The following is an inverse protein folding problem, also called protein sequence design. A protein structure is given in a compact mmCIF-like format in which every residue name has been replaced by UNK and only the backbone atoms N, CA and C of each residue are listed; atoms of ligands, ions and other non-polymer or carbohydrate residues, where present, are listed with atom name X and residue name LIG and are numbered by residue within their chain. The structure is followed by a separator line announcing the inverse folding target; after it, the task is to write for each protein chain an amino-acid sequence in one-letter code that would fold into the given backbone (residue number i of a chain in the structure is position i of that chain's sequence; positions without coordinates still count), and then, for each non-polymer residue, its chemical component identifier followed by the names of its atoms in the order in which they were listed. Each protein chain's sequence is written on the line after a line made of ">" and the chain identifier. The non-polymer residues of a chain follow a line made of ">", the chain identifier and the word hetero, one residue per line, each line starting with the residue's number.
data_IF_012136945676
#
_entry.id   IF_012136945676
#
_cell.length_a   1.000
_cell.length_b   1.000
_cell.length_c   1.000
_cell.angle_alpha   90.00
_cell.angle_beta   90.00
_cell.angle_gamma   90.00
#
_symmetry.space_group_name_H-M   'P 1'
#
loop_
_entity.id
_entity.type
_entity.pdbx_description
1 polymer ?
2 non-polymer ?
3 water ?
#
# COMPACT_ATOMS: atom_id res chain seq x y z
N UNK A 25 12.65 -10.29 12.84
CA UNK A 25 12.38 -8.95 12.15
C UNK A 25 11.37 -7.99 12.83
N UNK A 26 11.35 -6.68 12.47
CA UNK A 26 10.44 -5.62 13.08
C UNK A 26 9.95 -4.47 12.18
N UNK A 27 8.90 -3.81 12.64
CA UNK A 27 8.44 -2.53 12.07
C UNK A 27 8.67 -1.39 13.05
N UNK A 28 9.34 -0.35 12.59
CA UNK A 28 9.56 0.86 13.39
C UNK A 28 8.60 2.00 12.97
N UNK A 29 7.84 2.52 13.94
CA UNK A 29 6.89 3.57 13.71
C UNK A 29 7.53 4.90 14.05
N UNK A 30 7.39 5.91 13.19
CA UNK A 30 7.78 7.28 13.51
C UNK A 30 6.66 8.14 12.93
N UNK A 31 6.73 9.44 13.17
CA UNK A 31 5.77 10.45 12.67
C UNK A 31 6.51 11.65 12.08
N UNK A 32 6.04 12.23 10.99
CA UNK A 32 6.48 13.57 10.56
C UNK A 32 5.21 14.25 10.20
N UNK A 33 4.84 15.27 10.99
CA UNK A 33 3.58 15.98 10.82
C UNK A 33 2.40 15.01 10.97
N UNK A 34 1.49 14.98 9.98
CA UNK A 34 0.30 14.16 10.08
C UNK A 34 0.45 12.81 9.34
N UNK A 35 1.66 12.37 9.05
CA UNK A 35 1.85 11.09 8.39
C UNK A 35 2.65 10.14 9.26
N UNK A 36 2.04 8.98 9.52
CA UNK A 36 2.74 7.85 10.09
C UNK A 36 3.68 7.19 9.08
N UNK A 37 4.89 6.92 9.54
CA UNK A 37 5.87 6.24 8.76
C UNK A 37 6.19 4.88 9.36
N UNK A 38 5.96 3.81 8.61
CA UNK A 38 6.27 2.49 9.05
C UNK A 38 7.50 1.98 8.33
N UNK A 39 8.55 1.66 9.08
CA UNK A 39 9.78 1.26 8.49
C UNK A 39 10.00 -0.23 8.73
N UNK A 40 9.99 -1.01 7.64
CA UNK A 40 10.31 -2.44 7.68
C UNK A 40 11.80 -2.62 7.96
N UNK A 41 12.10 -3.33 9.02
CA UNK A 41 13.49 -3.48 9.43
C UNK A 41 13.78 -4.95 9.64
N UNK A 42 14.64 -5.47 8.76
CA UNK A 42 15.28 -6.74 8.99
C UNK A 42 16.58 -6.75 8.18
N UNK A 43 17.58 -6.02 8.70
CA UNK A 43 18.79 -5.73 7.93
C UNK A 43 19.52 -6.98 7.37
N UNK A 44 19.53 -8.09 8.12
CA UNK A 44 20.25 -9.30 7.69
C UNK A 44 19.57 -9.98 6.49
N UNK A 45 18.24 -9.78 6.38
CA UNK A 45 17.42 -10.46 5.36
C UNK A 45 16.74 -9.47 4.40
N UNK A 46 17.32 -8.28 4.26
CA UNK A 46 16.81 -7.23 3.34
C UNK A 46 15.31 -6.94 3.54
N UNK A 47 14.99 -6.75 4.81
CA UNK A 47 13.66 -6.35 5.24
C UNK A 47 12.56 -7.33 4.91
N UNK A 48 12.93 -8.61 4.93
CA UNK A 48 12.02 -9.71 4.75
C UNK A 48 10.83 -9.66 5.70
N UNK A 49 9.66 -9.98 5.12
CA UNK A 49 8.38 -10.09 5.84
C UNK A 49 8.30 -11.41 6.58
N UNK A 50 7.48 -11.44 7.62
CA UNK A 50 7.39 -12.59 8.52
C UNK A 50 6.38 -12.31 9.59
N UNK A 51 5.94 -13.35 10.32
CA UNK A 51 4.76 -13.23 11.21
C UNK A 51 4.75 -12.06 12.20
N UNK A 52 5.93 -11.61 12.66
CA UNK A 52 6.02 -10.50 13.64
C UNK A 52 5.94 -9.15 12.96
N UNK A 53 6.45 -9.04 11.75
CA UNK A 53 6.23 -7.84 10.97
C UNK A 53 4.71 -7.64 10.70
N UNK A 54 3.98 -8.73 10.44
CA UNK A 54 2.57 -8.63 10.12
C UNK A 54 1.77 -8.11 11.30
N UNK A 55 2.04 -8.66 12.49
CA UNK A 55 1.35 -8.24 13.71
C UNK A 55 1.72 -6.81 14.13
N UNK A 56 2.97 -6.43 14.00
CA UNK A 56 3.31 -5.05 14.36
C UNK A 56 2.71 -4.03 13.36
N UNK A 57 2.64 -4.41 12.11
CA UNK A 57 2.03 -3.57 11.12
C UNK A 57 0.53 -3.46 11.26
N UNK A 58 -0.14 -4.56 11.63
CA UNK A 58 -1.57 -4.48 11.94
C UNK A 58 -1.77 -3.55 13.13
N UNK A 59 -0.94 -3.72 14.16
CA UNK A 59 -1.06 -2.92 15.38
C UNK A 59 -0.87 -1.46 15.09
N UNK A 60 0.13 -1.12 14.28
CA UNK A 60 0.43 0.28 14.03
C UNK A 60 -0.73 0.98 13.26
N UNK A 61 -1.31 0.25 12.30
CA UNK A 61 -2.55 0.71 11.68
C UNK A 61 -3.67 0.83 12.69
N UNK A 62 -3.92 -0.20 13.50
CA UNK A 62 -5.00 -0.07 14.49
C UNK A 62 -4.82 1.15 15.43
N UNK A 63 -3.60 1.40 15.91
CA UNK A 63 -3.34 2.49 16.86
C UNK A 63 -3.64 3.86 16.22
N UNK A 64 -3.31 4.00 14.93
CA UNK A 64 -3.42 5.27 14.25
C UNK A 64 -4.78 5.50 13.66
N UNK A 65 -5.61 4.45 13.60
CA UNK A 65 -6.87 4.48 12.86
C UNK A 65 -7.81 5.61 13.25
N UNK A 66 -8.13 5.76 14.54
CA UNK A 66 -9.06 6.86 14.96
C UNK A 66 -8.33 8.02 15.64
N UNK A 67 -7.04 8.12 15.37
CA UNK A 67 -6.20 9.19 15.84
C UNK A 67 -6.04 10.29 14.79
N UNK A 68 -6.72 11.41 14.98
CA UNK A 68 -6.72 12.49 13.99
C UNK A 68 -5.40 13.27 13.81
N UNK A 69 -4.40 13.05 14.63
CA UNK A 69 -3.06 13.59 14.31
C UNK A 69 -2.42 12.85 13.12
N UNK A 70 -2.94 11.65 12.78
CA UNK A 70 -2.51 10.89 11.60
C UNK A 70 -3.56 10.92 10.53
N UNK A 71 -3.18 11.42 9.35
CA UNK A 71 -4.10 11.43 8.21
C UNK A 71 -3.65 10.60 6.99
N UNK A 72 -2.42 10.09 7.03
CA UNK A 72 -1.92 9.21 6.00
C UNK A 72 -0.76 8.37 6.51
N UNK A 73 -0.44 7.32 5.74
CA UNK A 73 0.58 6.34 6.14
C UNK A 73 1.58 6.13 5.03
N UNK A 74 2.86 6.11 5.37
CA UNK A 74 3.89 5.73 4.48
C UNK A 74 4.58 4.47 5.01
N UNK A 75 4.76 3.51 4.11
CA UNK A 75 5.42 2.26 4.37
C UNK A 75 6.67 2.24 3.55
N UNK A 76 7.78 1.90 4.23
CA UNK A 76 9.07 2.05 3.65
C UNK A 76 10.02 1.07 4.28
N UNK A 77 11.10 0.77 3.56
CA UNK A 77 12.07 -0.20 4.01
C UNK A 77 13.21 0.56 4.66
N UNK A 78 13.79 -0.02 5.68
CA UNK A 78 14.96 0.59 6.28
C UNK A 78 16.15 0.49 5.34
N UNK A 79 16.87 1.58 5.17
CA UNK A 79 18.11 1.53 4.39
C UNK A 79 17.86 1.61 2.88
N UNK A 80 18.61 0.80 2.12
CA UNK A 80 18.65 0.89 0.65
C UNK A 80 17.63 -0.04 -0.01
N UNK A 81 16.85 -0.77 0.78
CA UNK A 81 15.92 -1.77 0.26
C UNK A 81 14.55 -1.62 0.94
N UNK A 82 13.51 -1.80 0.13
CA UNK A 82 12.12 -1.81 0.60
C UNK A 82 11.76 -3.15 1.26
N UNK A 83 11.66 -4.21 0.46
CA UNK A 83 11.44 -5.53 1.02
C UNK A 83 11.68 -6.58 -0.06
N UNK A 84 12.61 -7.49 0.22
CA UNK A 84 12.98 -8.55 -0.75
C UNK A 84 12.09 -9.76 -0.72
N UNK A 85 10.99 -9.76 0.00
CA UNK A 85 10.10 -10.90 0.00
C UNK A 85 10.11 -11.57 1.36
N UNK A 86 9.76 -12.84 1.37
CA UNK A 86 9.88 -13.63 2.59
C UNK A 86 11.31 -14.11 2.77
N UNK A 87 11.54 -14.73 3.90
CA UNK A 87 12.83 -15.24 4.30
C UNK A 87 12.85 -16.69 3.83
N UNK A 88 13.77 -17.01 2.94
CA UNK A 88 13.82 -18.32 2.31
C UNK A 88 14.25 -19.42 3.26
N UNK A 89 15.11 -19.10 4.21
CA UNK A 89 15.46 -20.10 5.27
C UNK A 89 14.27 -20.48 6.15
N UNK A 90 13.43 -19.50 6.54
CA UNK A 90 12.22 -19.82 7.30
C UNK A 90 11.29 -20.67 6.45
N UNK A 91 11.09 -20.34 5.18
CA UNK A 91 10.22 -21.17 4.33
C UNK A 91 10.72 -22.59 4.23
N UNK A 92 12.01 -22.74 3.94
CA UNK A 92 12.67 -24.05 3.91
C UNK A 92 12.40 -24.85 5.25
N UNK A 93 12.47 -24.17 6.41
CA UNK A 93 12.08 -24.77 7.70
C UNK A 93 10.60 -25.17 7.86
N UNK A 94 9.70 -24.35 7.33
CA UNK A 94 8.28 -24.63 7.48
C UNK A 94 7.86 -25.78 6.62
N UNK A 95 8.71 -26.06 5.64
CA UNK A 95 8.54 -27.26 4.84
C UNK A 95 8.68 -28.59 5.62
N UNK A 96 9.36 -28.55 6.78
CA UNK A 96 9.45 -29.71 7.70
C UNK A 96 8.23 -29.81 8.61
N UNK A 97 7.38 -28.79 8.60
CA UNK A 97 6.32 -28.66 9.55
C UNK A 97 5.11 -29.02 8.82
N UNK A 98 4.01 -29.24 9.53
CA UNK A 98 2.76 -29.46 8.84
C UNK A 98 2.40 -28.19 8.00
N UNK A 99 1.69 -28.40 6.88
CA UNK A 99 1.19 -27.34 6.01
C UNK A 99 0.53 -26.19 6.72
N UNK A 100 -0.02 -26.46 7.91
CA UNK A 100 -0.85 -25.47 8.58
C UNK A 100 0.01 -24.37 9.13
N UNK A 101 1.30 -24.66 9.35
CA UNK A 101 2.19 -23.64 9.89
C UNK A 101 2.40 -22.53 8.87
N UNK A 102 2.58 -22.93 7.61
CA UNK A 102 2.80 -21.94 6.57
C UNK A 102 1.47 -21.25 6.28
N UNK A 103 0.38 -22.02 6.23
CA UNK A 103 -0.93 -21.45 6.02
C UNK A 103 -1.21 -20.35 7.05
N UNK A 104 -0.84 -20.59 8.30
CA UNK A 104 -1.01 -19.62 9.36
C UNK A 104 -0.08 -18.43 9.15
N UNK A 105 1.18 -18.65 8.77
CA UNK A 105 2.04 -17.51 8.44
C UNK A 105 1.42 -16.65 7.32
N UNK A 106 0.86 -17.28 6.29
CA UNK A 106 0.23 -16.53 5.19
C UNK A 106 -1.00 -15.73 5.69
N UNK A 107 -1.84 -16.32 6.56
CA UNK A 107 -3.02 -15.62 7.06
C UNK A 107 -2.64 -14.29 7.75
N UNK A 108 -1.53 -14.27 8.48
CA UNK A 108 -1.01 -13.02 9.09
C UNK A 108 -0.71 -11.96 8.03
N UNK A 109 -0.08 -12.37 6.93
CA UNK A 109 0.28 -11.46 5.84
C UNK A 109 -0.99 -10.95 5.20
N UNK A 110 -1.93 -11.86 5.02
CA UNK A 110 -3.13 -11.60 4.30
C UNK A 110 -4.07 -10.71 5.12
N UNK A 111 -4.04 -10.87 6.43
CA UNK A 111 -4.66 -9.88 7.31
C UNK A 111 -4.05 -8.47 7.23
N UNK A 112 -2.72 -8.36 7.20
CA UNK A 112 -1.96 -7.08 6.96
C UNK A 112 -2.48 -6.41 5.69
N UNK A 113 -2.48 -7.17 4.63
CA UNK A 113 -2.85 -6.72 3.30
C UNK A 113 -4.27 -6.23 3.28
N UNK A 114 -5.20 -7.05 3.76
CA UNK A 114 -6.62 -6.63 3.96
C UNK A 114 -6.82 -5.35 4.81
N UNK A 115 -6.00 -5.25 5.84
CA UNK A 115 -6.09 -4.15 6.75
C UNK A 115 -5.57 -2.86 6.06
N UNK A 116 -4.56 -3.00 5.20
CA UNK A 116 -4.12 -1.84 4.45
C UNK A 116 -5.24 -1.43 3.51
N UNK A 117 -5.78 -2.42 2.84
CA UNK A 117 -6.73 -2.24 1.74
C UNK A 117 -8.03 -1.62 2.23
N UNK A 118 -8.43 -1.93 3.46
CA UNK A 118 -9.63 -1.36 4.04
C UNK A 118 -9.38 -0.18 5.00
N UNK A 119 -8.14 0.24 5.18
CA UNK A 119 -7.80 1.32 6.08
C UNK A 119 -8.49 2.59 5.58
N UNK A 120 -9.07 3.36 6.50
CA UNK A 120 -9.82 4.53 6.04
C UNK A 120 -8.95 5.75 5.77
N UNK A 121 -7.64 5.56 5.73
CA UNK A 121 -6.74 6.60 5.36
C UNK A 121 -5.80 6.10 4.25
N UNK A 122 -5.27 7.02 3.44
CA UNK A 122 -4.38 6.66 2.35
C UNK A 122 -3.06 6.04 2.84
N UNK A 123 -2.67 4.95 2.21
CA UNK A 123 -1.40 4.34 2.52
C UNK A 123 -0.52 4.42 1.28
N UNK A 124 0.71 4.83 1.48
CA UNK A 124 1.64 5.07 0.40
C UNK A 124 2.91 4.25 0.59
N UNK A 125 3.33 3.53 -0.47
CA UNK A 125 4.61 2.81 -0.45
C UNK A 125 5.73 3.64 -1.07
N UNK A 126 6.88 3.64 -0.40
CA UNK A 126 8.05 4.43 -0.78
C UNK A 126 9.15 3.42 -0.99
N UNK A 127 9.47 3.14 -2.22
CA UNK A 127 10.29 1.96 -2.57
C UNK A 127 11.65 2.40 -3.08
N UNK A 128 12.69 2.06 -2.30
CA UNK A 128 14.07 2.13 -2.73
C UNK A 128 14.57 0.69 -3.00
N UNK A 129 15.55 0.55 -3.87
CA UNK A 129 16.06 -0.80 -4.25
C UNK A 129 14.99 -1.84 -4.62
N UNK A 130 15.08 -3.02 -4.02
CA UNK A 130 14.16 -4.09 -4.34
C UNK A 130 12.78 -4.05 -3.59
N UNK A 131 11.74 -4.40 -4.34
CA UNK A 131 10.41 -4.74 -3.84
C UNK A 131 10.17 -6.06 -4.55
N UNK A 132 10.46 -7.17 -3.87
CA UNK A 132 10.47 -8.48 -4.50
C UNK A 132 9.57 -9.49 -3.77
N UNK A 133 8.96 -10.39 -4.54
CA UNK A 133 7.98 -11.34 -4.00
C UNK A 133 6.87 -10.64 -3.27
N UNK A 134 6.70 -10.97 -2.00
CA UNK A 134 5.68 -10.35 -1.16
C UNK A 134 5.97 -8.85 -0.91
N UNK A 135 7.23 -8.42 -1.06
CA UNK A 135 7.53 -6.97 -1.12
C UNK A 135 6.82 -6.23 -2.27
N UNK A 136 6.81 -6.80 -3.45
CA UNK A 136 6.11 -6.23 -4.57
C UNK A 136 4.58 -6.29 -4.28
N UNK A 137 4.09 -7.43 -3.81
CA UNK A 137 2.66 -7.59 -3.46
C UNK A 137 2.22 -6.54 -2.47
N UNK A 138 3.05 -6.30 -1.46
CA UNK A 138 2.80 -5.27 -0.46
C UNK A 138 2.70 -3.88 -1.08
N UNK A 139 3.66 -3.53 -1.94
CA UNK A 139 3.62 -2.25 -2.60
C UNK A 139 2.33 -2.12 -3.46
N UNK A 140 1.95 -3.20 -4.13
CA UNK A 140 0.68 -3.16 -4.92
C UNK A 140 -0.58 -3.01 -4.05
N UNK A 141 -0.52 -3.38 -2.77
CA UNK A 141 -1.72 -3.32 -1.95
C UNK A 141 -2.00 -1.92 -1.44
N UNK A 142 -0.99 -1.05 -1.54
CA UNK A 142 -1.12 0.32 -1.01
C UNK A 142 -1.92 1.14 -2.02
N UNK A 143 -2.41 2.28 -1.58
CA UNK A 143 -3.12 3.18 -2.46
C UNK A 143 -2.22 3.92 -3.44
N UNK A 144 -0.99 4.19 -3.07
CA UNK A 144 -0.05 4.97 -3.92
C UNK A 144 1.31 4.35 -3.77
N UNK A 145 2.14 4.52 -4.77
CA UNK A 145 3.52 4.11 -4.72
C UNK A 145 4.40 5.17 -5.35
N UNK A 146 5.54 5.35 -4.68
CA UNK A 146 6.62 6.21 -5.07
C UNK A 146 7.83 5.29 -5.06
N UNK A 147 8.56 5.29 -6.17
CA UNK A 147 9.66 4.38 -6.38
C UNK A 147 10.89 5.13 -6.91
N UNK A 148 12.06 4.85 -6.32
CA UNK A 148 13.29 5.33 -6.87
C UNK A 148 13.47 4.78 -8.30
N UNK A 149 14.09 5.56 -9.16
CA UNK A 149 14.19 5.23 -10.58
C UNK A 149 15.02 4.00 -10.78
N UNK A 150 15.78 3.62 -9.76
CA UNK A 150 16.56 2.39 -9.84
C UNK A 150 16.00 1.25 -9.00
N UNK A 151 14.73 1.38 -8.54
CA UNK A 151 14.01 0.32 -7.81
C UNK A 151 13.77 -0.93 -8.72
N UNK A 152 13.77 -2.11 -8.11
CA UNK A 152 13.66 -3.36 -8.81
C UNK A 152 12.37 -3.98 -8.27
N UNK A 153 11.40 -4.09 -9.15
CA UNK A 153 10.15 -4.70 -8.81
C UNK A 153 10.13 -6.03 -9.48
N UNK A 154 9.83 -7.10 -8.73
CA UNK A 154 9.85 -8.43 -9.30
C UNK A 154 9.00 -9.38 -8.44
N UNK A 156 9.28 -12.63 -7.60
CA UNK A 156 10.33 -13.68 -7.57
C UNK A 156 9.83 -15.08 -7.23
N UNK A 157 8.58 -15.25 -6.88
CA UNK A 157 8.06 -16.54 -6.40
C UNK A 157 8.37 -17.70 -7.37
N UNK A 158 7.98 -17.49 -8.62
CA UNK A 158 8.23 -18.39 -9.74
C UNK A 158 9.64 -18.95 -9.81
N UNK A 159 10.57 -18.08 -9.46
CA UNK A 159 11.96 -18.31 -9.68
C UNK A 159 12.44 -19.33 -8.65
N UNK A 160 11.70 -19.48 -7.55
CA UNK A 160 12.04 -20.46 -6.57
C UNK A 160 10.97 -21.53 -6.44
N UNK A 161 10.13 -21.67 -7.46
CA UNK A 161 9.24 -22.80 -7.56
C UNK A 161 7.92 -22.58 -6.90
N UNK A 162 7.64 -21.33 -6.59
CA UNK A 162 6.43 -20.97 -5.84
C UNK A 162 5.43 -20.12 -6.66
N UNK A 163 4.24 -19.98 -6.10
CA UNK A 163 3.20 -19.12 -6.63
C UNK A 163 3.03 -17.90 -5.68
N UNK A 164 2.31 -16.83 -6.10
CA UNK A 164 2.39 -15.67 -5.28
C UNK A 164 1.43 -15.60 -4.17
N UNK A 165 1.77 -14.67 -3.29
CA UNK A 165 0.88 -14.33 -2.19
C UNK A 165 0.88 -12.85 -1.95
N UNK A 166 0.25 -12.42 -0.87
CA UNK A 166 0.01 -11.03 -0.63
C UNK A 166 -0.94 -10.31 -1.58
N UNK A 167 -1.63 -11.06 -2.45
CA UNK A 167 -2.60 -10.52 -3.41
C UNK A 167 -1.99 -10.04 -4.69
N UNK A 168 -0.70 -10.32 -4.83
CA UNK A 168 0.06 -9.98 -6.02
C UNK A 168 -0.59 -10.54 -7.28
N UNK A 169 -1.19 -11.73 -7.24
CA UNK A 169 -1.83 -12.27 -8.45
C UNK A 169 -3.08 -11.46 -8.83
N UNK A 170 -3.82 -11.05 -7.84
CA UNK A 170 -4.98 -10.22 -8.06
C UNK A 170 -4.64 -8.83 -8.53
N UNK A 171 -3.75 -8.18 -7.79
CA UNK A 171 -3.38 -6.82 -8.12
C UNK A 171 -2.86 -6.75 -9.55
N UNK A 172 -2.03 -7.70 -9.98
CA UNK A 172 -1.53 -7.66 -11.36
C UNK A 172 -2.47 -8.18 -12.44
N UNK A 173 -3.15 -9.27 -12.16
CA UNK A 173 -4.10 -9.82 -13.14
C UNK A 173 -5.25 -8.90 -13.48
N UNK A 174 -5.69 -8.11 -12.52
CA UNK A 174 -6.81 -7.18 -12.70
C UNK A 174 -6.37 -5.80 -13.17
N UNK A 175 -5.09 -5.45 -13.04
CA UNK A 175 -4.64 -4.12 -13.46
C UNK A 175 -4.02 -4.12 -14.82
N UNK A 176 -3.62 -5.29 -15.29
CA UNK A 176 -2.84 -5.37 -16.51
C UNK A 176 -3.46 -6.41 -17.42
N UNK A 177 -3.15 -6.35 -18.71
CA UNK A 177 -3.65 -7.40 -19.62
C UNK A 177 -2.89 -8.70 -19.42
N UNK A 178 -3.46 -9.74 -19.96
CA UNK A 178 -2.99 -11.08 -19.87
C UNK A 178 -1.49 -11.25 -20.13
N UNK A 179 -1.03 -10.78 -21.27
CA UNK A 179 0.35 -11.02 -21.68
C UNK A 179 1.31 -10.51 -20.59
N UNK A 180 1.14 -9.24 -20.21
CA UNK A 180 2.09 -8.66 -19.28
C UNK A 180 1.93 -9.23 -17.90
N UNK A 181 0.70 -9.47 -17.46
CA UNK A 181 0.51 -10.07 -16.14
C UNK A 181 1.15 -11.46 -16.06
N UNK A 182 1.14 -12.18 -17.17
CA UNK A 182 1.72 -13.49 -17.26
C UNK A 182 3.25 -13.41 -17.19
N UNK A 183 3.82 -12.48 -17.92
CA UNK A 183 5.25 -12.26 -17.90
C UNK A 183 5.77 -11.96 -16.49
N UNK A 184 5.08 -11.05 -15.80
CA UNK A 184 5.44 -10.69 -14.43
C UNK A 184 5.26 -11.82 -13.45
N UNK A 185 4.15 -12.53 -13.53
CA UNK A 185 3.86 -13.55 -12.55
C UNK A 185 4.51 -14.91 -12.90
N UNK A 187 6.83 -15.41 -15.51
CA UNK A 187 8.23 -15.23 -15.88
C UNK A 187 9.09 -14.84 -14.72
N UNK A 188 8.55 -14.21 -13.65
CA UNK A 188 9.43 -13.66 -12.63
C UNK A 188 10.35 -12.58 -13.15
N UNK A 189 9.88 -11.92 -14.21
CA UNK A 189 10.65 -10.89 -14.92
C UNK A 189 10.63 -9.55 -14.16
N UNK A 190 11.81 -8.95 -13.93
CA UNK A 190 11.97 -7.61 -13.32
C UNK A 190 11.25 -6.57 -14.18
N UNK A 191 10.61 -5.58 -13.56
CA UNK A 191 10.03 -4.45 -14.30
C UNK A 191 10.44 -3.13 -13.62
N UNK A 192 10.71 -2.11 -14.42
CA UNK A 192 11.22 -0.85 -13.94
C UNK A 192 10.10 0.06 -13.36
N UNK A 193 10.54 0.89 -12.41
CA UNK A 193 9.77 1.94 -11.83
C UNK A 193 9.17 2.83 -12.90
N UNK A 194 9.93 3.12 -13.93
CA UNK A 194 9.46 4.01 -15.03
C UNK A 194 8.30 3.36 -15.82
N UNK A 195 8.47 2.09 -16.15
CA UNK A 195 7.46 1.31 -16.84
C UNK A 195 6.21 1.11 -15.96
N UNK A 196 6.39 0.84 -14.66
CA UNK A 196 5.24 0.85 -13.75
C UNK A 196 4.53 2.19 -13.75
N UNK A 197 5.28 3.29 -13.69
CA UNK A 197 4.68 4.63 -13.75
C UNK A 197 3.82 4.81 -15.07
N UNK A 198 4.35 4.39 -16.22
CA UNK A 198 3.69 4.54 -17.54
C UNK A 198 2.38 3.77 -17.60
N UNK A 199 2.33 2.60 -16.95
CA UNK A 199 1.10 1.79 -16.82
C UNK A 199 0.09 2.29 -15.79
N UNK A 200 0.52 3.11 -14.81
CA UNK A 200 -0.36 3.64 -13.76
C UNK A 200 -0.31 2.85 -12.46
N UNK A 201 0.66 1.96 -12.33
CA UNK A 201 0.86 1.22 -11.10
C UNK A 201 1.75 1.95 -10.08
N UNK A 202 2.59 2.88 -10.56
CA UNK A 202 3.42 3.79 -9.72
C UNK A 202 3.06 5.24 -10.02
N UNK A 203 2.94 6.07 -8.97
CA UNK A 203 2.54 7.45 -9.10
C UNK A 203 3.66 8.40 -9.50
N UNK A 204 4.83 8.20 -8.93
CA UNK A 204 5.98 9.15 -8.97
C UNK A 204 7.27 8.30 -8.95
N UNK A 205 8.18 8.60 -9.84
CA UNK A 205 9.48 7.95 -9.96
C UNK A 205 10.49 8.98 -9.44
N UNK A 206 11.17 8.69 -8.35
CA UNK A 206 12.07 9.65 -7.72
C UNK A 206 13.53 9.27 -7.95
N UNK A 207 14.43 10.21 -7.67
CA UNK A 207 15.87 9.92 -7.64
C UNK A 207 16.19 8.90 -6.54
N UNK A 208 17.20 8.08 -6.82
CA UNK A 208 17.66 7.07 -5.88
C UNK A 208 17.85 7.79 -4.53
N UNK A 209 17.38 7.19 -3.45
CA UNK A 209 17.42 7.84 -2.14
C UNK A 209 16.38 8.89 -1.85
N UNK A 210 15.63 9.39 -2.83
CA UNK A 210 14.55 10.37 -2.56
C UNK A 210 13.10 9.83 -2.46
N UNK A 211 12.93 8.50 -2.47
CA UNK A 211 11.56 7.94 -2.58
C UNK A 211 10.72 8.34 -1.35
N UNK A 212 11.30 8.17 -0.17
CA UNK A 212 10.61 8.57 1.09
C UNK A 212 10.22 10.05 1.20
N UNK A 213 11.12 10.94 0.85
CA UNK A 213 10.81 12.37 0.81
C UNK A 213 9.71 12.75 -0.16
N UNK A 214 9.78 12.19 -1.34
CA UNK A 214 8.69 12.36 -2.33
C UNK A 214 7.33 11.80 -1.81
N UNK A 215 7.36 10.67 -1.12
CA UNK A 215 6.16 10.07 -0.54
C UNK A 215 5.60 10.96 0.49
N UNK A 216 6.48 11.58 1.31
CA UNK A 216 6.02 12.56 2.32
C UNK A 216 5.46 13.85 1.72
N UNK A 217 6.03 14.28 0.63
CA UNK A 217 5.42 15.38 -0.13
C UNK A 217 4.01 15.01 -0.55
N UNK A 219 2.10 12.79 0.56
CA UNK A 219 1.24 12.53 1.72
C UNK A 219 0.77 13.84 2.33
N UNK A 220 1.66 14.84 2.33
CA UNK A 220 1.26 16.21 2.75
C UNK A 220 0.11 16.80 1.96
N UNK A 221 0.07 16.54 0.65
CA UNK A 221 -1.04 17.05 -0.17
C UNK A 221 -2.33 16.33 0.14
N UNK A 222 -2.22 15.06 0.45
CA UNK A 222 -3.40 14.30 0.92
C UNK A 222 -3.84 14.71 2.32
N UNK A 223 -2.85 15.03 3.17
CA UNK A 223 -3.18 15.50 4.52
C UNK A 223 -4.02 16.76 4.52
N UNK A 224 -3.97 17.56 3.45
CA UNK A 224 -4.77 18.77 3.37
C UNK A 224 -6.24 18.51 2.90
N UNK A 225 -6.54 17.31 2.44
CA UNK A 225 -7.87 17.02 1.96
C UNK A 225 -8.69 16.55 3.12
N UNK A 226 -10.00 16.57 2.92
CA UNK A 226 -10.97 16.13 3.91
C UNK A 226 -10.95 14.65 4.19
N UNK A 227 -10.74 14.27 5.46
CA UNK A 227 -10.62 12.85 5.79
C UNK A 227 -11.81 11.98 5.38
N UNK A 228 -13.02 12.48 5.55
CA UNK A 228 -14.19 11.67 5.28
C UNK A 228 -14.28 11.47 3.75
N UNK A 229 -13.87 12.47 2.97
CA UNK A 229 -14.01 12.38 1.50
C UNK A 229 -13.02 11.37 0.99
N UNK A 230 -11.78 11.43 1.47
CA UNK A 230 -10.79 10.40 1.11
C UNK A 230 -11.20 8.96 1.48
N UNK A 231 -11.71 8.79 2.71
CA UNK A 231 -12.25 7.49 3.17
C UNK A 231 -13.30 6.97 2.24
N UNK A 232 -14.27 7.83 1.92
CA UNK A 232 -15.32 7.52 0.92
C UNK A 232 -14.77 7.15 -0.41
N UNK A 233 -13.74 7.86 -0.86
CA UNK A 233 -13.16 7.65 -2.21
C UNK A 233 -12.50 6.29 -2.25
N UNK A 234 -11.69 5.99 -1.23
CA UNK A 234 -10.99 4.68 -1.15
C UNK A 234 -11.99 3.52 -1.12
N UNK A 235 -13.07 3.68 -0.34
CA UNK A 235 -14.16 2.72 -0.30
C UNK A 235 -14.80 2.52 -1.67
N UNK A 236 -15.05 3.60 -2.40
CA UNK A 236 -15.55 3.46 -3.79
C UNK A 236 -14.63 2.71 -4.76
N UNK A 237 -13.38 3.05 -4.71
CA UNK A 237 -12.38 2.37 -5.50
C UNK A 237 -12.35 0.89 -5.15
N UNK A 238 -12.36 0.56 -3.87
CA UNK A 238 -12.49 -0.86 -3.48
C UNK A 238 -13.73 -1.56 -4.01
N UNK A 239 -14.87 -0.90 -3.91
CA UNK A 239 -16.11 -1.56 -4.29
C UNK A 239 -16.28 -1.66 -5.81
N UNK A 240 -15.58 -0.81 -6.58
CA UNK A 240 -15.76 -0.78 -8.01
C UNK A 240 -15.48 -2.13 -8.63
N UNK A 241 -14.47 -2.84 -8.15
CA UNK A 241 -14.13 -4.14 -8.77
C UNK A 241 -15.19 -5.21 -8.62
N UNK A 242 -16.16 -5.01 -7.72
CA UNK A 242 -17.20 -6.00 -7.58
C UNK A 242 -18.59 -5.45 -7.83
N UNK A 243 -18.73 -4.20 -8.28
CA UNK A 243 -20.06 -3.62 -8.50
C UNK A 243 -20.26 -3.55 -10.00
N UNK A 244 -21.49 -3.57 -10.44
CA UNK A 244 -21.81 -3.04 -11.77
C UNK A 244 -21.81 -1.55 -11.69
N UNK A 245 -21.90 -0.89 -12.83
CA UNK A 245 -21.98 0.57 -12.88
C UNK A 245 -23.15 1.08 -12.09
N UNK A 246 -24.30 0.49 -12.37
CA UNK A 246 -25.55 0.82 -11.64
C UNK A 246 -25.43 0.77 -10.16
N UNK A 247 -24.87 -0.32 -9.64
CA UNK A 247 -24.58 -0.44 -8.19
C UNK A 247 -23.60 0.68 -7.74
N UNK A 248 -22.52 0.88 -8.48
CA UNK A 248 -21.59 1.98 -8.16
C UNK A 248 -22.30 3.32 -8.19
N UNK A 249 -23.17 3.58 -9.15
CA UNK A 249 -23.83 4.91 -9.19
C UNK A 249 -24.66 5.15 -7.92
N UNK A 250 -25.36 4.12 -7.44
CA UNK A 250 -26.08 4.23 -6.16
C UNK A 250 -25.09 4.50 -4.98
N UNK A 251 -23.96 3.80 -4.94
CA UNK A 251 -22.98 4.03 -3.85
C UNK A 251 -22.48 5.42 -3.91
N UNK A 252 -22.14 5.87 -5.12
CA UNK A 252 -21.64 7.23 -5.35
C UNK A 252 -22.65 8.26 -4.89
N UNK A 253 -23.92 8.04 -5.22
CA UNK A 253 -24.99 8.96 -4.78
C UNK A 253 -25.04 9.11 -3.25
N UNK A 254 -25.00 8.00 -2.54
CA UNK A 254 -25.11 7.99 -1.07
C UNK A 254 -23.94 8.68 -0.43
N UNK A 255 -22.74 8.31 -0.86
CA UNK A 255 -21.50 9.02 -0.43
C UNK A 255 -21.50 10.49 -0.75
N UNK A 256 -21.89 10.86 -1.95
CA UNK A 256 -21.90 12.25 -2.31
C UNK A 256 -22.81 13.11 -1.39
N UNK A 257 -24.06 12.69 -1.25
CA UNK A 257 -25.04 13.40 -0.42
C UNK A 257 -24.50 13.51 1.01
N UNK A 258 -24.02 12.39 1.57
CA UNK A 258 -23.44 12.45 2.89
C UNK A 258 -22.28 13.42 3.03
N UNK A 259 -21.36 13.40 2.07
CA UNK A 259 -20.21 14.26 2.14
C UNK A 259 -20.55 15.71 1.90
N UNK A 260 -21.58 15.97 1.11
CA UNK A 260 -22.01 17.35 0.94
C UNK A 260 -22.59 17.93 2.27
N UNK A 261 -23.38 17.12 2.96
CA UNK A 261 -24.06 17.56 4.19
C UNK A 261 -23.10 17.58 5.37
N UNK A 262 -22.05 16.76 5.32
CA UNK A 262 -20.97 16.89 6.27
C UNK A 262 -20.42 18.31 6.30
N UNK A 263 -19.99 18.74 7.49
CA UNK A 263 -19.39 20.05 7.71
C UNK A 263 -18.20 20.34 6.75
N UNK A 264 -17.37 19.34 6.52
CA UNK A 264 -16.31 19.43 5.51
C UNK A 264 -16.81 19.82 4.09
N UNK A 265 -17.98 19.30 3.70
CA UNK A 265 -18.61 19.64 2.43
C UNK A 265 -18.86 21.13 2.36
N UNK A 266 -19.51 21.69 3.41
CA UNK A 266 -19.72 23.13 3.53
C UNK A 266 -18.41 23.94 3.55
N UNK A 267 -17.42 23.47 4.32
CA UNK A 267 -16.10 24.16 4.34
C UNK A 267 -15.39 24.12 2.97
N UNK A 268 -15.44 22.94 2.31
CA UNK A 268 -14.79 22.75 1.04
C UNK A 268 -15.30 23.69 -0.06
N UNK A 269 -16.62 23.77 -0.20
CA UNK A 269 -17.31 24.58 -1.22
C UNK A 269 -17.10 26.05 -0.90
N UNK A 270 -17.36 26.43 0.36
CA UNK A 270 -17.21 27.84 0.85
C UNK A 270 -15.78 28.32 0.69
N UNK A 271 -14.81 27.45 1.02
CA UNK A 271 -13.39 27.82 0.85
C UNK A 271 -13.07 28.07 -0.59
N UNK A 272 -13.47 27.18 -1.50
CA UNK A 272 -13.24 27.42 -2.93
C UNK A 272 -13.91 28.71 -3.44
N UNK A 273 -15.20 28.88 -3.13
CA UNK A 273 -15.94 30.10 -3.53
C UNK A 273 -15.31 31.37 -2.95
N UNK A 274 -14.75 31.26 -1.72
CA UNK A 274 -14.07 32.38 -1.09
C UNK A 274 -12.58 32.50 -1.47
N UNK A 275 -12.05 31.65 -2.34
CA UNK A 275 -10.61 31.66 -2.63
C UNK A 275 -9.73 31.60 -1.37
N UNK A 276 -10.14 30.78 -0.41
CA UNK A 276 -9.31 30.50 0.75
C UNK A 276 -9.02 28.99 0.87
N UNK A 277 -8.16 28.65 1.82
CA UNK A 277 -7.72 27.28 2.06
C UNK A 277 -8.70 26.64 3.05
N UNK A 278 -9.34 25.54 2.63
CA UNK A 278 -10.31 24.89 3.49
C UNK A 278 -9.58 24.34 4.73
N UNK A 279 -10.26 24.32 5.87
CA UNK A 279 -9.75 23.80 7.11
C UNK A 279 -10.71 22.68 7.48
N UNK A 280 -10.24 21.46 7.34
CA UNK A 280 -11.10 20.30 7.56
C UNK A 280 -10.84 19.68 8.93
N UNK A 281 -11.86 19.01 9.45
CA UNK A 281 -11.71 18.11 10.56
C UNK A 281 -11.97 16.68 10.01
#
# INVERSE_FOLDING_TARGET
>A
XHHHHHHSSGVDLGTENLYFQSXAGAIKSTSEGQTLILTLSNPEFRNALGPEIYAAGIEALNAAENNPEIRSVVITGEGAVFCAGGNLQRLQANRREAPEVQAQSIEGLHNWIDSIRTYPKPVIAAVEGAAAGAGFSLALACDFVVAASNAVFVXSYSTVGLSPDGGGSWSLARSLPRALASELLXGGERISAQRLHDLGLVNKVASAGDALSEALRXAGQLNARAPNALASIKELINEASSNTLSQQLACERDHFVRNLHHSNGGEGIAAFLGKRTPQYR
#
